data_IF_823048060545
#
_entry.id   IF_823048060545
#
_cell.length_a   1.000
_cell.length_b   1.000
_cell.length_c   1.000
_cell.angle_alpha   90.00
_cell.angle_beta   90.00
_cell.angle_gamma   90.00
#
_symmetry.space_group_name_H-M   'P 1'
#
loop_
_entity.id
_entity.type
_entity.pdbx_description
1 polymer ?
#
# COMPACT_ATOMS: atom_id res chain seq x y z
N UNK A 1 17.01 -24.09 -8.21
CA UNK A 1 16.22 -23.72 -9.24
C UNK A 1 16.90 -23.63 -10.16
N UNK A 2 15.63 -24.19 -11.71
CA UNK A 2 16.26 -24.25 -12.77
C UNK A 2 15.13 -23.12 -13.61
N UNK A 3 15.70 -21.71 -13.73
CA UNK A 3 14.77 -20.81 -14.52
C UNK A 3 14.77 -21.17 -16.31
N UNK A 4 13.58 -21.16 -16.57
CA UNK A 4 13.87 -21.73 -18.63
C UNK A 4 13.50 -20.59 -18.96
N UNK A 5 13.38 -20.26 -20.12
CA UNK A 5 12.71 -19.25 -21.10
C UNK A 5 13.59 -17.76 -21.14
N UNK A 6 13.21 -17.21 -22.11
CA UNK A 6 14.48 -16.31 -22.85
C UNK A 6 14.58 -14.82 -21.82
N UNK A 7 13.86 -14.66 -20.72
CA UNK A 7 13.98 -13.93 -19.69
C UNK A 7 15.29 -13.23 -19.31
N UNK A 8 16.66 -13.68 -19.72
CA UNK A 8 17.16 -12.17 -19.50
C UNK A 8 17.47 -11.75 -20.99
N UNK A 9 17.36 -10.19 -20.96
CA UNK A 9 16.99 -9.37 -21.81
C UNK A 9 18.35 -9.11 -23.20
N UNK A 10 19.37 -10.20 -23.10
CA UNK A 10 20.24 -10.12 -23.99
C UNK A 10 19.95 -11.89 -24.74
N UNK A 11 19.43 -12.06 -26.12
CA UNK A 11 19.14 -13.16 -26.44
C UNK A 11 20.64 -14.12 -26.79
N UNK A 12 21.74 -13.98 -26.47
CA UNK A 12 22.60 -14.26 -26.96
C UNK A 12 23.75 -14.67 -26.04
N UNK A 13 23.78 -14.06 -23.98
CA UNK A 13 24.70 -14.63 -23.31
C UNK A 13 24.21 -15.25 -22.59
N UNK A 14 24.43 -16.43 -21.83
CA UNK A 14 23.88 -17.00 -20.83
C UNK A 14 24.60 -16.10 -19.78
N UNK A 15 23.71 -15.76 -18.59
CA UNK A 15 24.24 -14.59 -17.36
C UNK A 15 25.32 -15.74 -16.86
N UNK A 16 26.72 -15.67 -16.09
CA UNK A 16 27.55 -16.29 -15.81
C UNK A 16 28.02 -15.26 -14.15
N UNK A 17 26.90 -15.14 -13.57
CA UNK A 17 27.70 -14.85 -11.89
C UNK A 17 28.73 -15.62 -11.25
N UNK A 18 29.83 -15.10 -11.21
CA UNK A 18 31.01 -15.76 -10.42
C UNK A 18 31.01 -15.64 -9.31
N UNK A 19 31.02 -16.47 -8.21
CA UNK A 19 31.09 -16.65 -6.95
C UNK A 19 32.02 -15.98 -6.31
N UNK A 20 32.30 -15.17 -5.43
CA UNK A 20 33.70 -14.66 -4.82
C UNK A 20 33.55 -14.62 -3.08
N UNK A 21 34.57 -14.77 -2.45
CA UNK A 21 34.59 -15.32 -1.52
C UNK A 21 33.42 -16.62 -1.17
N UNK A 22 32.74 -16.32 0.08
CA UNK A 22 31.51 -16.74 1.02
C UNK A 22 30.58 -16.98 0.22
N UNK A 23 30.02 -16.33 -1.02
CA UNK A 23 29.18 -16.32 -1.61
C UNK A 23 28.87 -17.49 -2.43
N UNK A 24 27.70 -17.88 -2.74
CA UNK A 24 26.80 -19.62 -3.59
C UNK A 24 26.07 -18.82 -4.35
N UNK A 25 26.68 -19.76 -5.23
CA UNK A 25 25.20 -19.31 -6.77
C UNK A 25 24.12 -20.45 -6.35
N UNK A 26 22.59 -19.68 -6.25
CA UNK A 26 21.50 -20.41 -5.85
C UNK A 26 20.56 -20.24 -6.80
N UNK A 27 20.64 -19.77 -8.06
CA UNK A 27 19.75 -19.64 -9.19
C UNK A 27 20.76 -19.73 -10.25
N UNK A 28 19.76 -21.07 -10.91
CA UNK A 28 20.77 -21.07 -12.77
C UNK A 28 19.57 -20.24 -13.59
N UNK A 29 20.13 -20.21 -14.99
CA UNK A 29 19.48 -19.57 -16.07
C UNK A 29 20.13 -20.97 -17.16
N UNK A 30 18.78 -21.52 -17.51
CA UNK A 30 19.42 -22.43 -18.92
C UNK A 30 18.76 -22.20 -19.69
N UNK A 31 19.98 -21.89 -20.72
CA UNK A 31 19.17 -21.71 -22.82
C UNK A 31 18.64 -22.61 -22.93
N UNK A 32 19.20 -23.91 -22.92
CA UNK A 32 19.44 -25.11 -23.19
C UNK A 32 19.62 -26.07 -21.97
N UNK A 33 19.54 -27.44 -22.25
CA UNK A 33 20.47 -28.41 -21.43
C UNK A 33 21.79 -28.31 -21.27
N UNK A 34 22.61 -27.53 -22.66
CA UNK A 34 24.03 -27.82 -22.32
C UNK A 34 24.76 -26.40 -21.88
N UNK A 35 23.79 -25.19 -21.91
CA UNK A 35 24.02 -23.91 -21.44
C UNK A 35 23.34 -23.11 -20.12
N UNK A 36 23.75 -23.47 -19.17
CA UNK A 36 23.62 -23.21 -17.59
C UNK A 36 24.63 -22.84 -17.15
N UNK A 37 24.00 -21.25 -16.50
CA UNK A 37 24.92 -20.67 -16.28
C UNK A 37 23.92 -20.05 -14.57
N UNK A 38 24.91 -19.80 -13.70
CA UNK A 38 24.31 -19.08 -12.76
C UNK A 38 23.90 -17.40 -13.24
N UNK A 39 23.17 -17.36 -12.06
CA UNK A 39 21.91 -16.10 -12.62
C UNK A 39 21.81 -15.46 -11.27
N UNK A 40 21.85 -16.04 -10.40
CA UNK A 40 21.59 -15.83 -8.77
C UNK A 40 22.70 -16.13 -8.29
N UNK A 41 23.37 -15.17 -7.30
CA UNK A 41 24.29 -15.61 -6.24
C UNK A 41 23.90 -14.96 -4.96
N UNK A 42 23.58 -15.62 -3.70
CA UNK A 42 23.64 -15.12 -2.01
C UNK A 42 24.85 -15.30 -1.35
N UNK A 43 24.73 -14.42 -0.66
CA UNK A 43 26.17 -14.49 0.55
C UNK A 43 24.90 -14.18 1.69
N UNK A 44 25.36 -15.22 2.89
CA UNK A 44 24.56 -15.38 4.31
C UNK A 44 25.40 -15.00 5.31
N UNK A 45 24.94 -14.31 6.15
CA UNK A 45 26.01 -13.80 7.00
C UNK A 45 25.21 -14.15 8.57
N UNK A 46 25.83 -13.73 9.52
CA UNK A 46 25.08 -13.64 10.97
C UNK A 46 24.17 -12.46 11.14
N UNK A 47 24.87 -11.30 10.02
CA UNK A 47 24.02 -10.31 9.91
C UNK A 47 22.97 -9.38 9.29
N UNK A 48 23.52 -10.25 8.04
CA UNK A 48 22.60 -10.19 6.76
C UNK A 48 22.32 -11.09 5.63
N UNK A 49 21.74 -10.94 4.53
CA UNK A 49 21.25 -11.64 3.67
C UNK A 49 21.67 -10.69 2.46
N UNK A 50 22.41 -11.03 1.10
CA UNK A 50 22.76 -10.40 0.38
C UNK A 50 22.38 -11.47 -1.16
N UNK A 51 21.24 -11.19 -2.07
CA UNK A 51 21.27 -12.27 -3.39
C UNK A 51 20.96 -10.65 -4.17
N UNK A 52 22.22 -11.20 -5.53
CA UNK A 52 22.77 -10.33 -6.44
C UNK A 52 21.68 -11.33 -7.73
N UNK A 53 21.52 -10.52 -8.54
CA UNK A 53 20.66 -11.46 -9.84
C UNK A 53 21.36 -10.77 -10.96
N UNK A 54 21.25 -11.62 -12.10
CA UNK A 54 21.72 -11.21 -13.38
C UNK A 54 21.11 -10.17 -14.40
N UNK A 55 19.73 -10.43 -14.03
CA UNK A 55 18.52 -9.97 -14.75
C UNK A 55 17.62 -9.67 -13.58
N UNK A 56 17.09 -8.65 -14.32
CA UNK A 56 15.64 -7.35 -13.46
C UNK A 56 14.59 -8.55 -13.23
N UNK A 57 13.97 -7.96 -12.34
CA UNK A 57 13.23 -9.18 -11.74
C UNK A 57 11.60 -9.39 -12.68
N UNK A 58 11.47 -8.00 -13.75
CA UNK A 58 10.11 -8.05 -14.35
C UNK A 58 10.47 -8.64 -15.55
N UNK A 59 11.67 -9.49 -15.96
CA UNK A 59 11.96 -9.97 -17.31
C UNK A 59 12.13 -11.65 -16.48
N UNK A 60 11.22 -12.01 -15.28
CA UNK A 60 10.93 -13.22 -15.09
C UNK A 60 9.49 -13.53 -15.19
N UNK A 61 9.31 -14.61 -16.13
CA UNK A 61 8.02 -14.82 -17.00
C UNK A 61 7.53 -14.18 -18.04
N UNK A 62 7.22 -14.88 -18.90
CA UNK A 62 7.23 -14.41 -20.36
C UNK A 62 7.74 -15.30 -22.12
N UNK A 63 7.82 -16.60 -21.90
CA UNK A 63 7.54 -17.96 -22.59
C UNK A 63 7.80 -19.41 -22.97
N UNK A 64 6.97 -19.27 -21.80
CA UNK A 64 7.17 -21.25 -21.79
C UNK A 64 8.01 -21.45 -20.51
N UNK A 65 8.08 -20.46 -19.47
CA UNK A 65 9.43 -20.96 -18.31
C UNK A 65 8.20 -21.14 -17.11
N UNK A 66 9.17 -21.79 -16.38
CA UNK A 66 8.49 -23.09 -14.88
C UNK A 66 7.95 -21.88 -14.04
N UNK A 67 8.18 -20.88 -13.41
CA UNK A 67 8.48 -20.57 -12.70
C UNK A 67 7.66 -19.06 -12.80
N UNK A 68 6.93 -18.49 -12.00
CA UNK A 68 6.17 -17.16 -12.10
C UNK A 68 6.63 -16.13 -11.73
N UNK A 69 6.44 -14.90 -12.31
CA UNK A 69 7.49 -13.90 -10.87
C UNK A 69 7.16 -13.69 -9.62
N UNK A 70 5.72 -13.95 -9.50
CA UNK A 70 4.99 -13.79 -8.20
C UNK A 70 5.25 -14.76 -7.20
N UNK A 71 5.37 -15.85 -7.66
CA UNK A 71 6.19 -17.57 -7.00
C UNK A 71 7.68 -17.05 -6.39
N UNK A 72 8.53 -16.43 -7.61
CA UNK A 72 10.11 -15.85 -7.03
C UNK A 72 10.18 -15.49 -6.47
N UNK A 73 8.97 -14.11 -6.33
CA UNK A 73 9.14 -13.14 -5.69
C UNK A 73 9.09 -13.66 -4.05
N UNK A 74 7.77 -14.46 -3.91
CA UNK A 74 7.37 -14.55 -2.49
C UNK A 74 8.40 -15.35 -2.23
N UNK A 75 9.13 -16.28 -3.14
CA UNK A 75 10.08 -17.24 -1.90
C UNK A 75 11.34 -16.35 -1.54
N UNK A 76 11.63 -15.35 -2.56
CA UNK A 76 12.77 -14.34 -2.03
C UNK A 76 12.24 -14.20 -1.07
N UNK A 77 11.16 -13.18 -0.71
CA UNK A 77 10.76 -12.63 0.24
C UNK A 77 11.12 -13.34 1.77
N UNK A 78 10.37 -15.06 1.54
CA UNK A 78 10.37 -15.81 2.35
C UNK A 78 12.13 -16.51 3.16
N UNK A 79 13.13 -16.31 2.02
CA UNK A 79 14.50 -16.71 2.27
C UNK A 79 15.03 -15.53 2.90
N UNK A 80 14.65 -14.25 2.60
CA UNK A 80 15.29 -12.94 3.30
C UNK A 80 15.04 -13.06 4.75
N UNK A 81 14.09 -13.64 5.44
CA UNK A 81 13.48 -14.02 6.54
C UNK A 81 12.19 -13.45 6.57
N UNK A 82 11.29 -12.73 6.13
CA UNK A 82 9.91 -12.22 5.71
C UNK A 82 9.55 -13.57 6.24
N UNK A 83 8.89 -13.25 7.68
CA UNK A 83 7.67 -14.44 8.19
C UNK A 83 6.53 -14.21 7.16
N UNK A 84 6.21 -15.25 6.73
CA UNK A 84 4.80 -15.69 6.37
C UNK A 84 3.82 -15.40 7.38
N UNK A 85 3.98 -15.68 8.60
CA UNK A 85 3.07 -16.39 9.54
C UNK A 85 2.31 -14.64 9.89
N UNK A 86 3.06 -13.58 9.59
CA UNK A 86 1.96 -12.12 9.17
C UNK A 86 0.81 -12.72 8.89
N UNK A 87 -0.82 -12.80 9.56
CA UNK A 87 -1.72 -12.88 9.00
C UNK A 87 -1.70 -11.36 7.72
N UNK A 88 -2.26 -12.30 6.61
CA UNK A 88 -2.29 -11.43 5.40
C UNK A 88 -3.48 -10.09 5.59
N UNK A 89 -2.72 -9.43 7.07
CA UNK A 89 -3.17 -7.65 7.18
C UNK A 89 -1.98 -7.04 6.47
N UNK A 90 -2.51 -6.84 5.04
CA UNK A 90 -2.88 -5.57 4.56
C UNK A 90 -1.19 -5.15 4.66
N UNK A 91 -0.48 -4.83 3.56
CA UNK A 91 0.69 -3.37 3.23
C UNK A 91 0.62 -2.45 3.64
N UNK A 92 0.43 -2.07 5.42
CA UNK A 92 -0.23 -0.89 6.33
C UNK A 92 0.98 0.03 5.26
N UNK A 93 0.32 0.86 4.17
CA UNK A 93 1.39 2.03 3.97
C UNK A 93 0.70 2.89 5.05
N UNK A 94 1.42 3.71 5.98
CA UNK A 94 0.88 4.53 6.90
C UNK A 94 -0.47 5.47 6.72
N UNK A 95 -1.66 5.02 7.86
CA UNK A 95 -2.84 5.41 6.81
C UNK A 95 -2.19 6.52 7.34
N UNK A 96 -2.61 7.46 6.24
CA UNK A 96 -2.29 8.94 6.20
C UNK A 96 -3.48 9.66 6.78
N UNK A 97 -3.27 10.93 7.41
CA UNK A 97 -4.34 11.88 8.09
C UNK A 97 -5.33 12.50 7.06
N UNK A 98 -6.32 11.85 6.93
CA UNK A 98 -7.27 12.13 5.74
C UNK A 98 -8.06 12.62 5.79
N UNK A 99 -9.42 13.02 5.30
CA UNK A 99 -10.94 13.58 5.04
C UNK A 99 -11.23 12.71 3.83
N UNK A 100 -12.40 12.24 3.73
CA UNK A 100 -12.28 11.66 2.34
C UNK A 100 -14.06 12.75 2.24
N UNK A 101 -13.96 12.03 0.42
CA UNK A 101 -15.74 13.01 -0.06
C UNK A 101 -16.48 11.80 0.74
N UNK A 102 -17.75 12.99 1.09
CA UNK A 102 -18.69 12.59 1.35
C UNK A 102 -19.76 11.37 1.33
N UNK A 103 -20.78 10.38 0.76
CA UNK A 103 -21.33 10.00 0.01
C UNK A 103 -22.53 9.66 0.87
N UNK A 104 -23.65 10.13 0.11
CA UNK A 104 -23.73 10.45 -1.26
C UNK A 104 -23.34 12.22 -0.75
N UNK A 105 -22.70 12.90 -2.05
CA UNK A 105 -22.48 14.33 -2.26
C UNK A 105 -23.01 14.65 -3.64
N UNK A 106 -23.83 15.62 -3.84
CA UNK A 106 -24.80 15.77 -3.11
C UNK A 106 -25.65 15.25 -2.50
N UNK A 107 -25.93 15.80 -0.78
CA UNK A 107 -26.89 14.71 -0.41
C UNK A 107 -28.20 15.08 0.41
N UNK A 108 -29.75 14.78 0.37
CA UNK A 108 -30.98 14.92 0.65
C UNK A 108 -31.50 14.75 2.05
N UNK A 109 -30.89 13.48 2.93
CA UNK A 109 -30.86 13.21 4.44
C UNK A 109 -29.76 13.12 5.50
N UNK A 110 -28.95 11.92 4.62
CA UNK A 110 -27.64 11.39 5.86
C UNK A 110 -26.90 11.67 4.23
N UNK A 111 -25.55 11.55 5.31
CA UNK A 111 -24.29 11.12 4.12
C UNK A 111 -22.93 11.05 5.40
N UNK A 112 -22.21 10.09 4.94
CA UNK A 112 -21.53 9.49 5.47
C UNK A 112 -20.08 10.02 4.98
N UNK A 113 -19.36 10.75 6.14
CA UNK A 113 -18.10 11.06 6.12
C UNK A 113 -16.71 10.43 6.58
N UNK A 114 -16.38 10.26 5.82
CA UNK A 114 -15.10 8.96 5.81
C UNK A 114 -13.50 9.87 5.91
N UNK A 115 -12.94 9.00 7.13
CA UNK A 115 -11.70 10.10 7.50
C UNK A 115 -10.83 8.96 8.01
N UNK A 116 -9.96 8.97 7.94
CA UNK A 116 -8.36 8.55 8.54
C UNK A 116 -7.66 9.01 9.48
N UNK A 117 -7.10 8.16 10.94
CA UNK A 117 -6.27 9.07 11.36
C UNK A 117 -4.86 8.18 11.47
N UNK A 118 -3.70 8.90 10.88
CA UNK A 118 -2.56 8.21 11.13
C UNK A 118 -1.84 8.07 12.22
N UNK A 119 -2.08 8.92 13.46
CA UNK A 119 -1.93 8.30 14.89
C UNK A 119 -3.27 8.41 15.84
N UNK A 120 -2.91 7.59 16.74
CA UNK A 120 -4.30 7.61 17.62
C UNK A 120 -3.86 8.97 18.14
N UNK A 121 -5.16 9.73 18.60
CA UNK A 121 -5.23 11.20 18.67
C UNK A 121 -6.87 11.79 19.32
N UNK A 122 -6.26 12.98 19.81
CA UNK A 122 -8.05 13.67 19.79
C UNK A 122 -7.89 14.01 18.38
N UNK A 123 -9.08 14.23 17.89
CA UNK A 123 -9.53 15.01 16.92
C UNK A 123 -11.16 15.27 17.11
N UNK A 124 -11.32 16.18 16.26
CA UNK A 124 -12.54 17.65 16.21
C UNK A 124 -13.01 16.84 14.72
N UNK A 125 -14.71 16.72 14.45
CA UNK A 125 -14.76 16.58 13.13
C UNK A 125 -15.91 16.85 13.01
N UNK A 126 -15.45 18.40 12.31
CA UNK A 126 -17.31 19.50 12.48
C UNK A 126 -17.76 19.99 11.18
N UNK A 127 -18.62 20.53 11.30
CA UNK A 127 -19.32 20.72 9.89
C UNK A 127 -19.86 22.45 9.95
N UNK A 128 -19.34 23.12 9.33
CA UNK A 128 -19.29 24.59 9.00
C UNK A 128 -20.07 25.31 7.96
N UNK A 129 -20.48 26.17 8.50
CA UNK A 129 -21.45 27.20 7.31
C UNK A 129 -20.50 27.71 6.32
N UNK A 130 -20.87 28.73 5.24
CA UNK A 130 -20.03 29.83 4.89
C UNK A 130 -19.27 30.85 5.63
N UNK A 131 -19.99 30.96 6.82
CA UNK A 131 -19.70 32.31 7.80
C UNK A 131 -18.22 31.89 8.80
N UNK A 132 -18.34 30.25 8.43
CA UNK A 132 -17.29 29.54 9.60
C UNK A 132 -18.13 29.56 10.86
N UNK A 133 -19.30 29.54 10.73
CA UNK A 133 -20.05 29.22 12.14
C UNK A 133 -19.74 27.56 12.03
N UNK A 134 -19.46 26.86 12.94
CA UNK A 134 -20.09 25.57 13.50
C UNK A 134 -21.76 25.28 13.27
N UNK A 135 -21.87 24.32 12.40
CA UNK A 135 -23.42 24.08 12.70
C UNK A 135 -23.64 22.63 13.34
N UNK A 136 -22.54 21.73 12.97
CA UNK A 136 -22.22 20.33 13.72
C UNK A 136 -21.46 20.05 14.20
N UNK A 137 -21.29 19.21 15.37
CA UNK A 137 -20.01 18.91 15.92
C UNK A 137 -20.30 17.30 15.84
N UNK A 138 -19.52 16.63 14.95
CA UNK A 138 -19.87 14.91 14.74
C UNK A 138 -18.95 13.97 15.37
N UNK A 139 -17.42 14.65 15.20
CA UNK A 139 -16.90 14.10 16.57
C UNK A 139 -15.89 15.14 16.91
N UNK A 140 -15.71 14.58 18.48
CA UNK A 140 -14.81 15.39 19.36
C UNK A 140 -14.19 14.61 20.75
N UNK A 141 -13.11 13.70 20.50
CA UNK A 141 -12.71 12.94 21.11
C UNK A 141 -11.60 12.36 21.18
N UNK A 142 -10.93 11.37 21.40
CA UNK A 142 -9.74 10.39 21.29
C UNK A 142 -9.76 9.06 20.44
N UNK A 143 -9.73 9.14 19.24
CA UNK A 143 -9.50 8.00 18.55
C UNK A 143 -8.41 7.22 18.42
N UNK A 144 -8.32 5.91 17.71
CA UNK A 144 -7.21 4.92 17.91
C UNK A 144 -6.68 5.54 15.85
N UNK A 145 -6.02 5.37 15.67
CA UNK A 145 -5.02 5.36 14.65
C UNK A 145 -6.00 4.25 13.63
N UNK A 146 -6.49 4.54 12.31
CA UNK A 146 -7.37 3.90 11.35
C UNK A 146 -8.16 4.67 10.99
N UNK A 147 -9.06 4.06 10.58
CA UNK A 147 -10.35 4.45 9.45
C UNK A 147 -11.84 4.81 10.00
N UNK A 148 -12.13 5.73 10.22
CA UNK A 148 -13.07 5.85 10.85
C UNK A 148 -14.25 6.78 9.80
N UNK A 149 -15.64 6.59 10.05
CA UNK A 149 -16.94 7.37 9.84
C UNK A 149 -17.59 8.28 10.41
N UNK A 150 -18.30 9.21 9.85
CA UNK A 150 -19.25 9.66 10.67
C UNK A 150 -20.10 10.20 9.99
N UNK A 151 -21.48 9.43 10.60
CA UNK A 151 -22.62 10.05 10.12
C UNK A 151 -23.20 11.41 10.42
N UNK A 152 -24.08 12.38 8.81
CA UNK A 152 -24.58 13.16 9.13
C UNK A 152 -25.60 13.50 9.14
N UNK A 153 -26.57 13.68 9.74
CA UNK A 153 -28.15 13.83 9.05
C UNK A 153 -28.67 15.30 9.72
N UNK A 154 -29.04 15.60 8.61
CA UNK A 154 -29.40 17.44 8.10
C UNK A 154 -30.37 17.41 9.01
N UNK A 155 -31.77 16.56 9.10
CA UNK A 155 -33.03 16.73 9.92
C UNK A 155 -32.15 16.60 11.63
N UNK A 156 -31.54 15.96 12.12
CA UNK A 156 -31.18 16.09 13.62
C UNK A 156 -29.72 17.64 13.46
N UNK A 157 -29.54 18.08 12.65
CA UNK A 157 -28.37 19.15 12.45
C UNK A 157 -29.38 20.46 12.35
N UNK A 158 -30.28 20.28 11.66
CA UNK A 158 -31.42 21.55 11.34
C UNK A 158 -30.87 22.69 10.29
N UNK A 159 -30.29 21.52 9.18
CA UNK A 159 -29.55 22.40 8.36
C UNK A 159 -30.43 22.81 6.99
N UNK A 160 -30.14 24.17 6.54
CA UNK A 160 -30.95 24.53 5.23
C UNK A 160 -30.17 24.45 4.23
N UNK A 161 -30.43 24.44 2.84
CA UNK A 161 -30.14 23.54 1.97
C UNK A 161 -29.15 24.85 1.74
N UNK A 162 -27.94 24.30 1.03
CA UNK A 162 -26.86 25.15 0.60
C UNK A 162 -25.26 24.39 0.78
N UNK A 163 -24.13 25.35 0.50
CA UNK A 163 -23.08 24.66 0.55
C UNK A 163 -22.28 24.91 2.19
N UNK A 164 -21.62 23.71 2.57
CA UNK A 164 -21.02 23.41 3.41
C UNK A 164 -19.63 23.23 3.83
N UNK A 165 -19.11 23.12 5.14
CA UNK A 165 -17.86 22.44 4.64
C UNK A 165 -17.28 21.69 6.58
N UNK A 166 -17.25 20.67 5.80
CA UNK A 166 -16.67 19.51 6.66
C UNK A 166 -14.97 19.79 6.97
N UNK A 167 -14.92 20.05 8.26
CA UNK A 167 -13.95 20.13 9.13
C UNK A 167 -12.85 19.41 9.76
N UNK A 168 -11.97 18.18 9.65
CA UNK A 168 -11.32 17.55 10.32
C UNK A 168 -10.26 18.38 10.88
N UNK A 169 -9.99 18.23 12.17
CA UNK A 169 -8.74 18.60 12.88
C UNK A 169 -8.33 17.44 13.97
N UNK A 170 -6.86 17.15 14.03
CA UNK A 170 -6.25 16.57 14.81
C UNK A 170 -5.44 17.19 15.68
N UNK A 171 -4.16 16.97 16.24
CA UNK A 171 -3.04 17.70 16.37
C UNK A 171 -2.42 18.55 16.38
N UNK A 172 -1.84 18.14 14.95
CA UNK A 172 -1.08 19.27 14.16
C UNK A 172 -1.53 19.42 12.46
N UNK A 173 -2.32 18.63 12.38
CA UNK A 173 -3.08 18.70 10.90
C UNK A 173 -4.86 19.18 10.92
N UNK A 174 -4.96 19.64 9.70
CA UNK A 174 -6.54 20.17 9.16
C UNK A 174 -6.71 19.66 8.23
N UNK A 175 -8.16 18.78 7.77
CA UNK A 175 -8.23 18.98 6.58
C UNK A 175 -9.93 19.60 6.42
N UNK A 176 -9.99 19.74 5.14
CA UNK A 176 -11.29 20.28 4.76
C UNK A 176 -11.92 19.98 3.29
N UNK A 177 -13.30 19.64 3.53
CA UNK A 177 -14.31 19.34 1.91
C UNK A 177 -15.24 20.10 2.29
N UNK A 178 -15.66 20.23 0.96
CA UNK A 178 -17.08 20.51 0.71
C UNK A 178 -18.62 19.78 0.32
N UNK A 179 -19.19 20.75 0.93
CA UNK A 179 -20.68 19.25 1.28
C UNK A 179 -21.61 20.11 0.66
N UNK A 180 -22.45 19.58 -0.19
CA UNK A 180 -23.61 20.14 -0.23
C UNK A 180 -25.20 19.66 -0.06
N UNK A 181 -26.08 20.23 0.48
CA UNK A 181 -27.10 19.47 1.29
C UNK A 181 -28.49 20.03 0.55
N UNK A 182 -29.39 19.10 0.01
CA UNK A 182 -30.48 19.28 -1.44
C UNK A 182 -31.69 18.38 -0.47
N UNK A 183 -32.43 18.95 0.37
CA UNK A 183 -33.65 18.66 1.25
C UNK A 183 -34.67 17.99 0.27
#
# INVERSE_FOLDING_TARGET
FLLGGDGAGAPDVTPSLTAVGDAQPVLYYARNDNDIGAAGIANVTDSYKTLLLSFPLESIGGAGGSEEREHFVQRLVTWLGGDQDAPADDITQPLEFSLEPAYPNPFNSTSVIPFSLGRSGHCTLGLYDLTGRMVAQLVNGTLQAGRHQAVLDATTADLSSGLYYVRLAGSDQVRIRKLVYIP
#
